data_IF_452241176434
#
_entry.id   IF_452241176434
#
_cell.length_a   1.000
_cell.length_b   1.000
_cell.length_c   1.000
_cell.angle_alpha   90.00
_cell.angle_beta   90.00
_cell.angle_gamma   90.00
#
_symmetry.space_group_name_H-M   'P 1'
#
loop_
_entity.id
_entity.type
_entity.pdbx_description
1 polymer ?
#
# COMPACT_ATOMS: atom_id res chain seq x y z
N UNK A 1 -59.01 48.82 -41.48
CA UNK A 1 -58.20 48.78 -40.97
C UNK A 1 -56.97 48.21 -41.23
N UNK A 2 -55.80 49.11 -41.38
CA UNK A 2 -54.59 48.52 -42.08
C UNK A 2 -53.91 47.40 -41.28
N UNK A 3 -53.52 46.47 -41.95
CA UNK A 3 -52.80 44.99 -41.21
C UNK A 3 -51.59 45.78 -40.94
N UNK A 4 -51.07 45.91 -39.54
CA UNK A 4 -50.00 46.06 -38.80
C UNK A 4 -49.03 44.58 -38.48
N UNK A 5 -49.32 43.60 -39.69
CA UNK A 5 -48.87 42.73 -39.37
C UNK A 5 -47.10 42.23 -39.84
N UNK A 6 -46.84 43.49 -40.56
CA UNK A 6 -45.62 43.40 -41.24
C UNK A 6 -44.15 43.45 -40.40
N UNK A 7 -44.67 44.42 -39.71
CA UNK A 7 -43.41 45.18 -39.21
C UNK A 7 -42.69 44.41 -37.80
N UNK A 8 -44.23 44.13 -37.05
CA UNK A 8 -43.51 42.55 -35.83
C UNK A 8 -43.04 41.37 -36.39
N UNK A 9 -42.94 40.50 -37.80
CA UNK A 9 -42.37 39.85 -38.33
C UNK A 9 -41.12 40.13 -38.29
N UNK A 10 -40.30 41.19 -39.27
CA UNK A 10 -39.29 42.16 -39.61
C UNK A 10 -38.20 41.91 -37.93
N UNK A 11 -39.26 42.80 -37.10
CA UNK A 11 -38.78 42.80 -35.47
C UNK A 11 -38.21 41.50 -35.26
N UNK A 12 -39.40 40.50 -35.37
CA UNK A 12 -38.97 38.82 -34.65
C UNK A 12 -38.16 38.16 -35.34
N UNK A 13 -37.79 38.39 -36.51
CA UNK A 13 -36.93 38.11 -37.37
C UNK A 13 -34.94 38.43 -37.00
N UNK A 14 -35.54 39.92 -36.91
CA UNK A 14 -34.32 40.43 -36.21
C UNK A 14 -33.91 40.29 -34.92
N UNK A 15 -34.49 40.56 -33.99
CA UNK A 15 -34.37 39.74 -32.69
C UNK A 15 -33.83 38.27 -32.51
N UNK A 16 -34.73 37.26 -34.00
CA UNK A 16 -33.93 35.80 -33.47
C UNK A 16 -32.67 36.20 -34.37
N UNK A 17 -32.34 36.82 -34.73
CA UNK A 17 -30.75 37.00 -35.77
C UNK A 17 -29.67 37.44 -34.65
N UNK A 18 -30.88 38.16 -33.87
CA UNK A 18 -29.13 38.92 -33.20
C UNK A 18 -28.97 37.75 -31.47
N UNK A 19 -30.66 37.06 -31.53
CA UNK A 19 -30.14 35.58 -30.60
C UNK A 19 -29.41 34.75 -30.77
N UNK A 20 -29.64 34.09 -32.41
CA UNK A 20 -28.56 33.72 -32.62
C UNK A 20 -27.48 34.24 -33.00
N UNK A 21 -26.85 34.90 -33.31
CA UNK A 21 -25.45 35.71 -33.33
C UNK A 21 -24.99 36.08 -31.59
N UNK A 22 -25.42 35.89 -30.69
CA UNK A 22 -25.72 35.96 -29.32
C UNK A 22 -25.23 34.88 -28.90
N UNK A 23 -25.80 34.12 -29.34
CA UNK A 23 -25.61 32.63 -28.60
C UNK A 23 -24.93 31.52 -29.47
N UNK A 24 -24.67 31.95 -30.72
CA UNK A 24 -23.49 31.03 -31.46
C UNK A 24 -22.56 31.55 -31.49
N UNK A 25 -22.34 33.02 -31.72
CA UNK A 25 -21.14 33.84 -31.94
C UNK A 25 -20.57 34.02 -30.35
N UNK A 26 -20.97 35.50 -29.97
CA UNK A 26 -20.67 35.71 -28.66
C UNK A 26 -20.29 35.11 -27.60
N UNK A 27 -21.42 34.38 -27.44
CA UNK A 27 -21.32 33.50 -26.23
C UNK A 27 -19.93 32.57 -25.91
N UNK A 28 -19.87 31.96 -27.14
CA UNK A 28 -18.72 30.92 -26.83
C UNK A 28 -17.85 31.40 -27.03
N UNK A 29 -17.70 32.45 -27.44
CA UNK A 29 -16.56 33.74 -27.11
C UNK A 29 -15.82 34.46 -26.13
N UNK A 30 -17.25 34.51 -25.92
CA UNK A 30 -17.08 35.35 -24.20
C UNK A 30 -16.72 33.91 -23.15
N UNK A 31 -17.19 32.90 -23.60
CA UNK A 31 -16.88 31.44 -22.84
C UNK A 31 -15.52 31.16 -22.75
N UNK A 32 -15.22 31.27 -23.60
CA UNK A 32 -13.56 30.98 -23.75
C UNK A 32 -12.95 32.02 -23.45
N UNK A 33 -13.18 33.05 -23.45
CA UNK A 33 -12.11 34.27 -22.68
C UNK A 33 -12.41 34.43 -21.58
N UNK A 34 -13.79 33.82 -20.85
CA UNK A 34 -13.65 33.69 -19.35
C UNK A 34 -12.66 32.51 -18.79
N UNK A 35 -12.71 31.61 -19.80
CA UNK A 35 -12.10 30.78 -19.25
C UNK A 35 -10.71 30.70 -19.35
N UNK A 36 -10.05 31.17 -20.40
CA UNK A 36 -8.47 31.91 -20.23
C UNK A 36 -7.84 33.08 -19.26
N UNK A 37 -9.06 33.89 -18.55
CA UNK A 37 -8.97 34.42 -17.49
C UNK A 37 -9.07 33.84 -16.65
N UNK A 38 -9.75 32.99 -16.39
CA UNK A 38 -9.94 32.31 -14.54
C UNK A 38 -9.82 30.86 -15.31
N UNK A 39 -8.24 30.62 -15.41
CA UNK A 39 -8.04 29.23 -15.37
C UNK A 39 -7.57 29.16 -13.79
N UNK A 40 -8.65 28.10 -13.11
CA UNK A 40 -7.98 27.30 -11.81
C UNK A 40 -7.22 26.65 -11.31
N UNK A 41 -6.84 26.06 -12.38
CA UNK A 41 -5.46 25.62 -12.56
C UNK A 41 -4.68 26.02 -13.76
N UNK A 42 -3.70 26.68 -13.78
CA UNK A 42 -3.17 27.40 -14.83
C UNK A 42 -1.96 26.35 -14.69
N UNK A 43 -1.67 26.22 -16.77
CA UNK A 43 -0.58 24.95 -16.53
C UNK A 43 0.29 25.50 -17.88
N UNK A 44 1.60 26.49 -17.28
CA UNK A 44 2.45 27.25 -17.84
C UNK A 44 3.02 26.48 -19.04
N UNK A 45 3.55 25.45 -19.12
CA UNK A 45 4.43 24.71 -20.20
C UNK A 45 3.72 23.67 -20.83
N UNK A 46 2.86 23.44 -20.41
CA UNK A 46 1.09 22.38 -20.89
C UNK A 46 2.36 21.25 -21.39
N UNK A 47 2.65 20.95 -20.01
CA UNK A 47 3.38 18.87 -20.42
C UNK A 47 1.32 18.14 -19.72
N UNK A 48 0.81 19.17 -18.73
CA UNK A 48 -0.63 18.58 -18.00
C UNK A 48 -0.27 18.54 -16.84
N UNK A 49 0.81 18.56 -16.38
CA UNK A 49 0.86 19.22 -14.65
C UNK A 49 0.43 19.83 -14.62
N UNK A 50 -0.32 20.99 -13.69
CA UNK A 50 -0.96 22.38 -13.13
C UNK A 50 0.50 22.89 -12.28
N UNK A 51 0.33 24.55 -12.76
CA UNK A 51 2.12 25.01 -11.93
C UNK A 51 2.03 24.90 -10.48
N UNK A 52 1.11 24.40 -9.81
CA UNK A 52 0.95 24.57 -7.96
C UNK A 52 0.92 22.70 -8.16
N UNK A 53 1.14 22.19 -8.95
CA UNK A 53 1.21 20.58 -8.39
C UNK A 53 2.48 20.41 -9.40
N UNK A 54 3.60 21.09 -10.15
CA UNK A 54 4.62 20.63 -10.75
C UNK A 54 5.56 21.38 -10.26
N UNK A 55 6.77 20.54 -10.26
CA UNK A 55 8.09 21.36 -9.97
C UNK A 55 8.84 21.98 -10.49
N UNK A 56 8.49 22.14 -11.91
CA UNK A 56 9.12 23.24 -13.03
C UNK A 56 8.07 23.35 -13.97
N UNK A 57 7.53 24.57 -13.47
CA UNK A 57 6.36 24.86 -14.31
C UNK A 57 6.18 26.04 -15.44
N UNK A 58 7.74 26.29 -15.89
CA UNK A 58 7.90 26.75 -16.97
C UNK A 58 8.86 25.41 -18.21
N UNK A 59 8.80 24.12 -17.73
CA UNK A 59 9.53 23.30 -18.48
C UNK A 59 8.88 22.30 -19.27
N UNK A 60 8.40 21.77 -20.01
CA UNK A 60 7.56 21.36 -20.41
C UNK A 60 7.66 19.51 -20.56
N UNK A 61 9.32 19.16 -20.00
CA UNK A 61 9.51 18.12 -19.89
C UNK A 61 9.88 17.75 -18.45
N UNK A 62 9.98 18.44 -17.59
CA UNK A 62 10.20 17.96 -16.65
C UNK A 62 8.72 18.29 -15.26
N UNK A 63 8.66 17.85 -14.17
CA UNK A 63 7.39 17.79 -13.52
C UNK A 63 7.60 17.40 -11.95
N UNK A 64 8.47 16.93 -11.64
CA UNK A 64 8.90 15.89 -10.67
C UNK A 64 10.32 16.56 -10.24
N UNK A 65 10.62 16.45 -8.73
CA UNK A 65 11.71 16.63 -8.34
C UNK A 65 11.87 16.21 -6.84
N UNK A 66 12.46 14.68 -7.20
CA UNK A 66 12.12 13.60 -5.70
C UNK A 66 12.94 13.95 -4.65
N UNK A 67 13.94 14.44 -4.76
CA UNK A 67 14.83 14.92 -4.21
C UNK A 67 14.91 16.10 -3.44
N UNK A 68 14.19 16.85 -4.56
CA UNK A 68 14.56 18.11 -4.14
C UNK A 68 15.94 19.32 -4.13
N UNK A 69 16.56 18.59 -5.29
CA UNK A 69 17.81 19.11 -5.55
C UNK A 69 18.15 20.13 -6.52
N UNK A 70 16.54 19.98 -7.62
CA UNK A 70 16.40 21.32 -8.25
C UNK A 70 16.71 20.73 -9.61
N UNK A 71 17.29 19.51 -10.07
CA UNK A 71 17.01 18.76 -11.41
C UNK A 71 16.05 17.66 -11.22
N UNK A 72 15.57 18.26 -12.44
CA UNK A 72 14.06 16.89 -12.73
C UNK A 72 14.17 15.59 -12.74
N UNK A 73 12.79 14.35 -12.62
CA UNK A 73 13.33 13.43 -12.49
C UNK A 73 13.49 13.14 -13.44
N UNK A 74 13.13 13.25 -15.01
CA UNK A 74 13.48 12.74 -16.23
C UNK A 74 15.07 13.47 -16.54
N UNK A 75 15.57 14.25 -15.89
CA UNK A 75 17.11 14.32 -16.44
C UNK A 75 18.07 14.20 -15.61
N UNK A 76 17.32 14.01 -14.01
CA UNK A 76 18.60 13.42 -12.81
C UNK A 76 18.07 12.10 -13.48
N UNK A 77 19.68 10.78 -12.91
CA UNK A 77 19.76 9.60 -12.96
C UNK A 77 19.33 8.58 -11.97
N UNK A 78 19.20 9.59 -10.47
CA UNK A 78 19.04 9.19 -9.03
C UNK A 78 18.20 9.89 -8.56
N UNK A 79 16.92 9.23 -8.84
CA UNK A 79 15.62 10.45 -8.52
C UNK A 79 15.17 10.82 -7.14
N UNK A 80 15.90 9.74 -6.19
CA UNK A 80 15.58 9.87 -4.80
C UNK A 80 17.07 10.55 -4.11
N UNK A 81 17.94 10.21 -4.76
CA UNK A 81 19.84 10.87 -4.32
C UNK A 81 19.96 9.56 -2.89
N UNK A 82 19.52 8.58 -3.36
CA UNK A 82 19.97 7.14 -2.14
C UNK A 82 21.39 7.07 -2.14
N UNK A 83 22.27 7.06 -3.79
CA UNK A 83 23.27 6.74 -4.35
C UNK A 83 23.15 5.99 -5.26
N UNK A 84 22.07 5.41 -5.87
CA UNK A 84 21.95 4.28 -6.61
C UNK A 84 20.66 4.88 -7.71
N UNK A 85 21.42 4.50 -9.30
CA UNK A 85 21.05 5.09 -10.32
C UNK A 85 19.77 4.26 -10.57
N UNK A 86 18.69 5.09 -10.98
CA UNK A 86 17.38 4.72 -11.45
C UNK A 86 17.57 3.38 -12.28
N UNK A 87 18.13 3.23 -13.11
CA UNK A 87 18.39 1.96 -14.00
C UNK A 87 19.03 0.73 -13.00
N UNK A 88 19.24 1.15 -12.36
CA UNK A 88 19.16 -0.42 -11.11
C UNK A 88 18.84 -0.17 -9.66
N UNK A 89 17.85 0.73 -9.58
CA UNK A 89 17.09 0.77 -8.61
C UNK A 89 15.60 0.43 -8.92
N UNK A 90 14.98 -0.26 -7.41
CA UNK A 90 13.16 -0.64 -8.08
C UNK A 90 12.66 0.20 -7.44
N UNK A 91 12.83 1.38 -6.58
CA UNK A 91 12.23 2.57 -5.93
C UNK A 91 12.99 3.56 -7.08
N UNK A 92 12.72 4.17 -7.65
CA UNK A 92 14.10 5.20 -8.37
C UNK A 92 13.30 6.73 -7.11
N UNK A 93 12.20 6.46 -7.02
CA UNK A 93 11.77 7.85 -6.71
C UNK A 93 11.56 7.98 -5.23
N UNK A 94 12.24 6.81 -4.05
CA UNK A 94 11.68 7.01 -2.78
C UNK A 94 12.65 5.50 -2.68
N UNK A 95 13.53 6.13 -1.35
CA UNK A 95 13.41 4.84 -0.46
C UNK A 95 12.40 4.11 0.24
N UNK A 96 12.37 2.71 0.25
CA UNK A 96 11.46 2.08 0.20
C UNK A 96 11.63 1.26 2.34
N UNK A 97 10.65 0.24 2.74
CA UNK A 97 10.42 -0.04 3.60
C UNK A 97 9.76 -1.21 3.27
N UNK A 98 10.10 -2.61 3.67
CA UNK A 98 8.73 -3.58 4.15
C UNK A 98 7.68 -3.47 5.42
N UNK A 99 7.04 -3.24 5.45
CA UNK A 99 5.83 -3.40 6.77
C UNK A 99 5.71 -4.92 6.44
N UNK A 100 5.89 -6.05 7.89
CA UNK A 100 4.72 -6.97 8.30
C UNK A 100 3.95 -6.61 8.94
N UNK A 101 2.05 -6.79 8.61
CA UNK A 101 1.13 -6.83 9.93
C UNK A 101 0.90 -7.95 10.16
N UNK A 102 0.63 -8.31 11.34
CA UNK A 102 -0.28 -9.44 11.66
C UNK A 102 -1.67 -8.64 12.82
N UNK A 103 -3.15 -8.55 12.02
CA UNK A 103 -3.90 -8.58 12.21
C UNK A 103 -4.42 -8.97 13.54
N UNK A 104 -4.34 -9.86 13.09
CA UNK A 104 -5.42 -11.49 13.89
C UNK A 104 -4.58 -12.48 14.60
N UNK A 105 -4.68 -13.36 15.48
CA UNK A 105 -4.35 -14.68 15.70
C UNK A 105 -5.36 -15.76 16.31
N UNK A 106 -5.12 -16.86 16.24
CA UNK A 106 -5.73 -17.82 16.39
C UNK A 106 -4.93 -18.76 16.87
N UNK A 107 -4.62 -19.29 18.37
CA UNK A 107 -4.28 -20.71 18.96
C UNK A 107 -5.33 -21.82 18.47
N UNK A 108 -5.02 -22.67 17.61
CA UNK A 108 -6.10 -23.90 17.53
C UNK A 108 -5.89 -24.95 18.88
N UNK A 109 -4.52 -25.00 19.26
CA UNK A 109 -4.32 -25.74 20.19
C UNK A 109 -4.17 -25.37 22.07
N UNK A 110 -4.67 -26.60 22.56
CA UNK A 110 -3.93 -26.35 23.90
C UNK A 110 -2.56 -26.02 24.06
N UNK A 111 -2.37 -25.22 24.61
CA UNK A 111 -0.77 -24.79 24.78
C UNK A 111 0.04 -25.23 26.30
N UNK A 112 -0.80 -24.78 27.25
CA UNK A 112 -1.15 -25.58 28.63
C UNK A 112 -2.02 -26.22 29.54
N UNK A 113 -2.54 -27.29 30.24
CA UNK A 113 -3.16 -27.89 30.94
C UNK A 113 -3.99 -26.54 32.06
N UNK A 114 -5.48 -26.63 31.44
CA UNK A 114 -5.86 -26.12 32.03
C UNK A 114 -5.77 -24.26 32.03
N UNK A 115 -5.37 -23.87 31.02
CA UNK A 115 -5.21 -22.77 30.83
C UNK A 115 -5.82 -22.18 29.38
N UNK A 116 -6.62 -21.47 29.69
CA UNK A 116 -7.49 -20.70 28.27
C UNK A 116 -7.09 -19.41 27.79
N UNK A 117 -5.57 -19.31 28.36
CA UNK A 117 -4.69 -18.48 27.39
C UNK A 117 -3.64 -18.80 27.45
N UNK A 118 -2.81 -18.19 26.38
CA UNK A 118 -1.25 -18.86 25.95
C UNK A 118 -0.08 -17.11 26.43
N UNK A 119 0.64 -17.40 26.60
CA UNK A 119 2.05 -15.96 26.60
C UNK A 119 2.30 -16.78 25.28
N UNK A 120 2.00 -15.78 24.33
CA UNK A 120 2.46 -15.58 22.74
C UNK A 120 3.39 -14.61 22.08
N UNK A 121 3.98 -14.57 21.55
CA UNK A 121 4.74 -13.85 20.90
C UNK A 121 5.32 -14.31 19.34
N UNK A 122 6.05 -13.91 18.14
CA UNK A 122 6.10 -13.68 17.10
C UNK A 122 7.76 -13.49 16.81
N UNK A 123 8.49 -14.33 15.90
CA UNK A 123 9.21 -13.37 15.15
C UNK A 123 9.14 -13.07 14.35
N UNK A 124 9.36 -12.16 13.00
CA UNK A 124 9.20 -12.06 11.99
C UNK A 124 10.81 -11.31 11.39
N UNK A 125 11.41 -12.05 10.59
CA UNK A 125 12.83 -12.28 9.71
C UNK A 125 12.44 -11.53 8.18
N UNK A 126 13.20 -10.25 8.20
CA UNK A 126 12.74 -9.69 6.62
C UNK A 126 14.58 -9.42 6.29
N UNK A 127 14.81 -10.14 4.94
CA UNK A 127 16.21 -10.74 4.92
C UNK A 127 17.03 -11.39 6.41
N UNK A 128 18.01 -10.54 6.65
CA UNK A 128 18.42 -10.93 7.23
C UNK A 128 18.49 -10.64 8.89
N UNK A 129 17.65 -9.70 9.07
CA UNK A 129 17.29 -8.57 10.19
C UNK A 129 16.16 -9.22 10.97
N UNK A 130 16.30 -9.58 12.30
CA UNK A 130 15.07 -10.38 13.14
C UNK A 130 14.77 -9.48 14.13
N UNK A 131 13.07 -9.68 13.72
CA UNK A 131 12.15 -8.60 15.27
C UNK A 131 11.42 -9.54 15.76
N UNK A 132 11.56 -9.33 16.94
CA UNK A 132 10.48 -9.37 18.22
C UNK A 132 8.81 -8.77 18.06
N UNK A 133 7.82 -9.27 17.90
CA UNK A 133 7.11 -9.10 17.94
C UNK A 133 5.97 -9.68 19.17
N UNK A 134 4.72 -8.96 19.72
CA UNK A 134 4.87 -7.28 19.84
C UNK A 134 6.02 -6.47 20.16
N UNK A 135 6.36 -5.41 20.48
CA UNK A 135 7.76 -4.43 20.46
C UNK A 135 7.41 -4.26 22.15
N UNK A 136 6.13 -4.30 22.67
CA UNK A 136 6.12 -4.66 24.11
C UNK A 136 6.54 -6.13 24.58
N UNK A 137 6.72 -7.21 24.22
CA UNK A 137 7.44 -8.67 24.32
C UNK A 137 6.50 -9.51 24.34
N UNK A 138 6.53 -10.10 25.26
CA UNK A 138 5.50 -11.70 25.36
C UNK A 138 3.96 -11.08 25.54
N UNK A 139 2.96 -11.68 24.66
CA UNK A 139 1.45 -11.27 25.40
C UNK A 139 0.40 -12.38 25.76
N UNK A 140 0.05 -12.03 26.64
CA UNK A 140 -1.79 -13.33 26.71
C UNK A 140 -2.56 -13.22 26.08
N UNK A 141 -2.60 -14.38 25.52
CA UNK A 141 -4.29 -14.70 24.33
C UNK A 141 -5.12 -15.39 24.82
N UNK A 142 -6.57 -15.00 24.59
CA UNK A 142 -7.19 -16.76 24.40
C UNK A 142 -7.24 -17.52 22.85
N UNK A 143 -7.23 -18.78 23.67
CA UNK A 143 -7.32 -19.89 22.98
C UNK A 143 -8.54 -20.40 22.19
N UNK A 144 -8.09 -20.44 21.05
CA UNK A 144 -9.67 -21.23 20.22
C UNK A 144 -10.51 -20.22 19.72
N UNK A 145 -10.02 -18.97 19.35
CA UNK A 145 -10.95 -17.51 19.19
C UNK A 145 -9.94 -17.32 18.71
N UNK A 146 -10.44 -16.01 18.01
CA UNK A 146 -9.71 -15.01 16.55
C UNK A 146 -9.63 -14.19 17.74
N UNK A 147 -8.14 -13.82 18.19
CA UNK A 147 -7.41 -12.53 18.69
C UNK A 147 -7.37 -11.73 17.88
N UNK A 148 -7.68 -10.39 18.55
CA UNK A 148 -7.37 -9.12 17.44
C UNK A 148 -5.97 -8.75 17.89
N UNK A 149 -4.51 -8.51 17.57
CA UNK A 149 -3.05 -8.55 17.92
C UNK A 149 -2.73 -7.02 17.27
N UNK A 150 -2.86 -6.61 16.20
CA UNK A 150 -2.25 -5.78 15.37
C UNK A 150 -0.88 -5.72 15.48
N UNK A 151 -0.22 -5.91 15.32
CA UNK A 151 1.44 -6.34 15.49
C UNK A 151 1.98 -6.03 14.32
N UNK A 152 3.15 -5.00 14.41
CA UNK A 152 3.93 -4.86 12.84
C UNK A 152 5.72 -4.71 13.45
N UNK A 153 5.69 -4.77 12.12
CA UNK A 153 7.49 -4.09 11.91
C UNK A 153 7.21 -3.80 10.71
N UNK A 154 8.35 -2.59 10.83
CA UNK A 154 8.54 -1.51 9.54
C UNK A 154 10.05 -1.71 9.31
N UNK A 155 11.08 -2.30 8.32
CA UNK A 155 12.08 -2.42 7.59
C UNK A 155 12.73 -1.75 6.88
N UNK A 156 13.19 -0.49 6.28
CA UNK A 156 14.04 -0.58 5.51
C UNK A 156 14.69 -1.45 4.75
N UNK A 157 14.81 -1.33 3.21
CA UNK A 157 15.76 -2.39 2.49
C UNK A 157 16.41 -1.57 1.72
N UNK A 158 17.09 -2.64 0.77
CA UNK A 158 17.64 -2.40 0.00
C UNK A 158 17.27 -2.24 -1.39
N UNK A 159 17.15 -0.88 -1.54
CA UNK A 159 16.17 -0.78 -3.40
C UNK A 159 16.93 -1.54 -4.60
N UNK A 160 18.30 -1.70 -4.41
CA UNK A 160 18.75 -2.77 -5.56
C UNK A 160 18.37 -4.26 -5.86
N UNK A 161 17.82 -4.61 -4.58
CA UNK A 161 17.08 -5.76 -4.59
C UNK A 161 15.68 -5.88 -4.95
N UNK A 162 15.31 -6.48 -6.12
CA UNK A 162 13.59 -6.54 -5.98
C UNK A 162 12.74 -7.42 -5.42
N UNK A 163 13.75 -8.41 -4.53
CA UNK A 163 13.11 -9.39 -4.17
C UNK A 163 14.07 -9.51 -2.51
N UNK A 164 12.82 -9.98 -1.65
CA UNK A 164 13.04 -10.13 -0.10
C UNK A 164 12.40 -11.18 0.61
N UNK A 165 13.03 -12.08 1.57
CA UNK A 165 12.61 -12.97 2.15
C UNK A 165 12.17 -12.76 3.47
N UNK A 166 10.87 -13.27 3.56
CA UNK A 166 10.31 -12.75 5.27
C UNK A 166 9.88 -13.72 5.56
N UNK A 167 10.03 -14.17 7.12
CA UNK A 167 10.28 -15.48 7.78
C UNK A 167 9.35 -14.83 9.01
N UNK A 168 7.74 -15.68 8.98
CA UNK A 168 7.23 -15.21 10.45
C UNK A 168 7.13 -16.56 11.00
N UNK A 169 7.52 -16.10 12.13
CA UNK A 169 7.81 -17.93 12.93
C UNK A 169 6.64 -17.42 14.65
N UNK A 170 6.06 -17.98 15.07
CA UNK A 170 5.07 -17.87 16.13
C UNK A 170 5.61 -19.01 17.52
N UNK A 171 5.19 -18.26 18.78
CA UNK A 171 6.07 -18.76 20.33
C UNK A 171 5.25 -18.68 21.13
N UNK A 172 4.86 -19.34 21.87
CA UNK A 172 4.40 -19.45 23.65
C UNK A 172 5.20 -19.89 24.22
N UNK A 173 5.36 -19.53 25.53
CA UNK A 173 6.13 -19.56 26.29
C UNK A 173 5.26 -21.20 27.52
N UNK A 174 6.23 -22.38 27.48
CA UNK A 174 5.45 -23.09 28.52
C UNK A 174 5.56 -23.12 30.21
N UNK A 175 4.79 -23.92 30.80
CA UNK A 175 5.18 -23.59 32.14
C UNK A 175 6.02 -23.92 32.70
N UNK A 176 7.16 -23.74 31.94
CA UNK A 176 8.79 -23.78 32.56
C UNK A 176 9.33 -22.62 31.65
N UNK A 177 8.64 -21.47 31.27
CA UNK A 177 9.05 -20.98 30.71
C UNK A 177 9.80 -20.42 29.60
N UNK A 178 9.80 -21.76 29.03
CA UNK A 178 10.52 -22.23 27.64
C UNK A 178 10.02 -21.96 26.28
N UNK A 179 10.59 -21.24 25.72
CA UNK A 179 9.96 -21.26 24.27
C UNK A 179 9.79 -22.38 23.27
N UNK A 180 8.37 -22.44 22.73
CA UNK A 180 7.81 -23.57 21.47
C UNK A 180 7.40 -23.18 20.75
N UNK A 181 7.93 -23.28 19.75
CA UNK A 181 7.36 -23.14 18.39
C UNK A 181 5.83 -23.49 18.26
N UNK A 182 5.00 -22.69 17.92
CA UNK A 182 3.96 -23.06 17.35
C UNK A 182 3.86 -23.55 15.32
N UNK A 183 3.35 -24.00 15.17
CA UNK A 183 3.49 -23.99 13.59
C UNK A 183 1.94 -23.08 12.99
N UNK A 184 2.43 -22.87 12.35
CA UNK A 184 1.73 -21.77 11.37
C UNK A 184 1.36 -21.88 9.85
N UNK A 185 2.22 -22.82 9.41
CA UNK A 185 2.25 -23.37 8.13
C UNK A 185 1.54 -24.31 7.91
N UNK A 186 0.95 -24.61 6.66
CA UNK A 186 -0.04 -26.43 6.38
C UNK A 186 0.28 -27.02 5.36
N UNK A 187 2.06 -26.95 4.58
CA UNK A 187 2.45 -28.41 4.39
C UNK A 187 1.81 -29.36 5.06
N UNK A 188 0.39 -29.98 4.83
CA UNK A 188 -0.18 -31.13 5.35
C UNK A 188 1.01 -32.36 4.39
N UNK A 189 0.86 -33.07 5.42
CA UNK A 189 1.78 -34.49 5.22
C UNK A 189 3.16 -34.33 5.26
N UNK A 190 3.92 -33.50 5.82
CA UNK A 190 5.36 -33.83 6.24
C UNK A 190 5.91 -33.00 7.66
N UNK A 191 5.56 -33.55 8.66
CA UNK A 191 6.16 -33.32 9.65
C UNK A 191 7.57 -32.70 9.31
N UNK A 192 8.45 -32.43 8.30
CA UNK A 192 9.72 -31.78 8.55
C UNK A 192 9.68 -30.83 7.31
N UNK A 193 8.10 -29.95 6.60
CA UNK A 193 8.16 -29.36 6.33
C UNK A 193 8.86 -27.58 6.70
N UNK A 194 9.29 -27.68 7.91
CA UNK A 194 8.97 -26.33 9.06
C UNK A 194 7.77 -26.15 9.84
N UNK A 195 7.55 -24.98 10.78
CA UNK A 195 6.51 -24.40 11.52
C UNK A 195 6.71 -23.34 11.02
N UNK A 196 7.11 -22.68 10.23
CA UNK A 196 7.12 -21.38 9.86
C UNK A 196 6.85 -20.69 9.02
N UNK A 197 6.45 -19.56 8.27
CA UNK A 197 5.51 -19.50 6.62
C UNK A 197 7.25 -18.77 6.45
N UNK A 198 7.57 -19.12 5.36
CA UNK A 198 8.66 -18.08 4.30
C UNK A 198 8.08 -17.98 3.04
N UNK A 199 7.99 -16.28 3.02
CA UNK A 199 6.96 -15.80 1.70
C UNK A 199 8.18 -14.84 1.17
N UNK A 200 8.48 -15.20 -0.12
CA UNK A 200 9.44 -14.44 -0.94
C UNK A 200 8.41 -13.07 -1.45
N UNK A 201 9.20 -11.67 -1.12
CA UNK A 201 8.21 -10.85 -1.48
C UNK A 201 9.03 -9.77 -2.57
N UNK A 202 8.40 -9.27 -3.60
CA UNK A 202 9.12 -8.66 -4.64
C UNK A 202 8.54 -7.31 -4.95
N UNK A 203 9.41 -6.53 -4.23
CA UNK A 203 9.51 -4.97 -4.85
C UNK A 203 9.15 -4.61 -5.99
N UNK A 204 8.57 -3.92 -6.67
CA UNK A 204 8.18 -2.88 -7.87
C UNK A 204 7.73 -1.69 -7.61
N UNK A 205 8.12 -1.48 -8.59
CA UNK A 205 7.45 0.53 -9.00
C UNK A 205 6.26 0.98 -8.50
N UNK A 206 6.12 0.91 -7.21
CA UNK A 206 5.09 1.63 -6.48
C UNK A 206 5.54 1.11 -5.05
N UNK A 207 5.60 2.15 -4.19
CA UNK A 207 5.21 1.96 -3.03
C UNK A 207 3.74 1.09 -2.71
N UNK A 208 3.62 0.52 -1.33
CA UNK A 208 2.50 -0.35 -1.55
C UNK A 208 1.46 -1.45 -2.59
N UNK A 209 2.42 -1.90 -3.13
CA UNK A 209 2.14 -2.80 -3.49
C UNK A 209 1.82 -4.22 -2.75
N UNK A 210 0.15 -4.51 -2.85
CA UNK A 210 -0.32 -5.27 -2.05
C UNK A 210 0.09 -6.78 -2.75
N UNK A 211 -0.16 -8.01 -2.07
CA UNK A 211 -0.19 -8.73 -2.91
C UNK A 211 -0.57 -9.34 -4.19
N UNK A 212 0.34 -10.21 -5.26
CA UNK A 212 -0.05 -9.64 -6.68
C UNK A 212 -1.84 -10.42 -6.68
N UNK A 213 -2.03 -10.91 -5.96
CA UNK A 213 -3.93 -11.38 -6.17
C UNK A 213 -4.96 -10.48 -5.78
N UNK A 214 -4.45 -9.07 -4.83
CA UNK A 214 -5.10 -8.24 -4.53
C UNK A 214 -5.93 -8.45 -3.23
N UNK A 215 -5.52 -9.15 -2.72
CA UNK A 215 -6.06 -9.37 -1.26
C UNK A 215 -5.51 -8.50 -0.08
N UNK A 216 -6.96 -8.14 0.33
CA UNK A 216 -5.83 -7.01 1.62
C UNK A 216 -5.19 -8.13 2.63
N UNK A 217 -5.32 -9.28 3.17
CA UNK A 217 -4.36 -10.18 3.93
C UNK A 217 -4.45 -11.23 3.45
N UNK A 218 -3.50 -11.95 3.87
CA UNK A 218 -3.33 -13.59 3.32
C UNK A 218 -3.57 -13.86 4.95
N UNK A 219 -4.03 -15.50 4.97
CA UNK A 219 -4.61 -15.99 5.94
C UNK A 219 -2.94 -17.43 5.85
N UNK A 220 -2.70 -17.38 7.01
CA UNK A 220 -1.88 -18.59 7.01
C UNK A 220 -2.88 -20.01 7.36
N UNK A 221 -2.44 -21.34 6.84
CA UNK A 221 -3.16 -22.31 6.71
C UNK A 221 -3.38 -23.04 8.18
N UNK A 222 -2.32 -22.82 8.64
CA UNK A 222 -1.85 -23.63 10.27
C UNK A 222 -2.76 -25.07 10.62
N UNK A 223 -1.91 -25.57 9.87
CA UNK A 223 -3.18 -26.99 9.59
C UNK A 223 -3.49 -27.81 10.77
N UNK A 224 -4.53 -27.88 11.59
CA UNK A 224 -5.04 -28.50 12.34
C UNK A 224 -5.25 -29.97 11.71
N UNK A 225 -4.15 -30.46 12.50
CA UNK A 225 -4.11 -31.65 12.16
C UNK A 225 -5.15 -33.11 12.60
N UNK A 226 -5.87 -32.48 13.56
CA UNK A 226 -6.73 -32.87 14.64
C UNK A 226 -6.57 -33.79 15.81
N UNK A 227 -5.43 -33.53 16.08
CA UNK A 227 -4.96 -34.06 17.02
C UNK A 227 -4.75 -33.18 18.46
N UNK A 228 -5.65 -32.75 19.01
CA UNK A 228 -5.60 -31.50 20.34
C UNK A 228 -5.05 -32.31 21.82
N UNK A 229 -4.08 -32.91 21.36
CA UNK A 229 -3.40 -33.74 22.72
C UNK A 229 -2.62 -32.86 22.96
N UNK A 230 -2.83 -32.35 24.97
CA UNK A 230 -1.61 -31.74 25.18
C UNK A 230 -0.50 -32.14 25.09
N UNK A 231 0.28 -33.44 25.24
CA UNK A 231 1.23 -33.81 25.83
C UNK A 231 2.64 -34.11 24.74
N UNK A 232 2.17 -34.46 23.55
CA UNK A 232 3.11 -34.88 22.66
C UNK A 232 2.91 -34.93 21.37
N UNK A 233 2.06 -33.03 20.94
CA UNK A 233 1.85 -32.86 19.38
C UNK A 233 2.27 -31.40 19.17
N UNK A 234 2.45 -31.18 17.49
CA UNK A 234 2.12 -29.99 17.49
C UNK A 234 1.44 -29.09 17.86
N UNK A 235 1.28 -28.30 17.94
CA UNK A 235 1.06 -26.57 18.41
C UNK A 235 0.16 -26.25 17.03
N UNK A 236 -1.25 -25.42 17.14
CA UNK A 236 -1.30 -25.24 15.68
C UNK A 236 -2.05 -23.89 15.81
N UNK A 237 -1.56 -22.93 14.90
CA UNK A 237 -2.25 -21.77 14.54
C UNK A 237 -2.73 -21.02 13.42
N UNK A 238 -3.50 -19.83 13.28
CA UNK A 238 -3.55 -19.20 11.93
C UNK A 238 -3.18 -17.63 12.27
N UNK A 239 -2.53 -17.07 11.32
CA UNK A 239 -2.42 -16.08 11.76
C UNK A 239 -3.02 -15.06 10.26
N UNK A 240 -3.41 -13.74 10.56
CA UNK A 240 -3.43 -12.86 9.40
C UNK A 240 -2.86 -11.82 9.28
N UNK A 241 -2.39 -11.85 8.15
CA UNK A 241 -1.09 -10.93 7.86
C UNK A 241 -1.14 -10.19 6.80
N UNK A 242 -0.40 -8.96 6.82
CA UNK A 242 -0.12 -8.41 4.98
C UNK A 242 1.09 -7.82 5.49
N UNK A 243 1.76 -7.59 4.11
CA UNK A 243 3.04 -7.05 3.83
C UNK A 243 3.32 -6.50 2.40
N UNK A 244 3.58 -5.89 3.04
CA UNK A 244 3.33 -3.88 1.90
C UNK A 244 4.83 -3.25 2.11
N UNK A 245 5.16 -2.60 0.97
CA UNK A 245 6.32 -1.99 0.33
C UNK A 245 5.55 -0.59 1.16
N UNK A 246 6.09 0.35 2.08
CA UNK A 246 5.67 1.40 2.50
C UNK A 246 7.10 2.45 2.24
N UNK A 247 6.88 3.82 2.35
CA UNK A 247 8.08 4.80 2.12
C UNK A 247 9.04 4.03 3.82
N UNK A 248 9.93 4.73 3.66
CA UNK A 248 11.45 4.26 4.41
C UNK A 248 11.50 5.47 5.86
N UNK A 249 11.39 5.71 6.93
CA UNK A 249 11.58 6.33 7.52
C UNK A 249 12.60 6.85 8.13
N UNK A 250 13.10 7.93 8.02
CA UNK A 250 14.80 8.74 8.13
C UNK A 250 14.44 8.00 9.93
#
# INVERSE_FOLDING_TARGET
MKDIKSGKNMLLIFMALIIVVVVIVVAPSVYQSYREVFNPNPDSDKDGVPDKDDAFPDDPKEWEDSDGDGIGDNADNDDDNDGILDSQDYLPYNDGAIRVEIEKLRINDYLVLNQPTGKIYATVSIDDHVYLLPEEGIKELNIDQDETVNWSVTHNIDDKIGYHTIKINLYYKDILNRDKQIDINGEDNDKNTGKNLVIEYYIGNSIGHQYPDGSTYKISDGSDDGNDSILFEEKDARIYFRIVTVEAKE
#
